data_IF_953875011821
#
_entry.id   IF_953875011821
#
_cell.length_a   1.000
_cell.length_b   1.000
_cell.length_c   1.000
_cell.angle_alpha   90.00
_cell.angle_beta   90.00
_cell.angle_gamma   90.00
#
_symmetry.space_group_name_H-M   'P 1'
#
loop_
_entity.id
_entity.type
_entity.pdbx_description
1 polymer ?
#
# COMPACT_ATOMS: atom_id res chain seq x y z
N UNK A 1 11.39 -1.16 6.53
CA UNK A 1 10.80 -2.06 7.32
C UNK A 1 9.49 -1.40 7.91
N UNK A 2 8.51 -2.50 7.61
CA UNK A 2 7.64 -2.24 7.74
C UNK A 2 6.97 -1.90 9.52
N UNK A 3 6.03 -0.73 9.41
CA UNK A 3 5.38 -0.36 11.19
C UNK A 3 4.35 -1.12 11.18
N UNK A 4 3.58 -2.27 10.43
CA UNK A 4 2.50 -2.79 9.90
C UNK A 4 2.62 -4.41 10.78
N UNK A 5 1.99 -4.65 11.40
CA UNK A 5 1.52 -6.03 12.27
C UNK A 5 1.02 -7.10 11.16
N UNK A 6 1.21 -8.31 11.86
CA UNK A 6 0.23 -9.39 10.76
C UNK A 6 -0.84 -9.80 11.47
N UNK A 7 -1.56 -10.65 10.35
CA UNK A 7 -2.81 -11.30 11.28
C UNK A 7 -2.50 -13.18 10.79
N UNK A 8 -2.44 -13.64 11.11
CA UNK A 8 -2.36 -15.17 10.77
C UNK A 8 -4.04 -15.66 11.34
N UNK A 9 -4.55 -16.10 9.94
CA UNK A 9 -6.16 -16.78 10.36
C UNK A 9 -6.27 -18.09 10.01
N UNK A 10 -6.81 -18.87 10.62
CA UNK A 10 -7.31 -20.34 10.26
C UNK A 10 -8.28 -21.01 11.18
N UNK A 11 -8.54 -22.06 10.67
CA UNK A 11 -9.41 -23.13 11.56
C UNK A 11 -8.60 -24.34 12.18
N UNK A 12 -8.90 -24.27 13.52
CA UNK A 12 -8.19 -25.45 14.01
C UNK A 12 -9.87 -26.04 15.51
N UNK A 13 -9.40 -27.12 15.59
CA UNK A 13 -9.79 -27.88 17.11
C UNK A 13 -10.54 -26.60 17.92
N UNK A 14 -12.40 -26.58 18.11
CA UNK A 14 -12.37 -25.67 18.85
C UNK A 14 -11.72 -25.60 20.78
N UNK A 15 -11.27 -24.53 21.44
CA UNK A 15 -10.52 -24.75 22.20
C UNK A 15 -9.07 -25.13 22.34
N UNK A 16 -8.38 -25.47 21.06
CA UNK A 16 -7.18 -25.81 21.31
C UNK A 16 -6.05 -24.42 21.01
N UNK A 17 -4.81 -24.40 21.52
CA UNK A 17 -4.00 -23.24 21.67
C UNK A 17 -3.00 -23.35 20.51
N UNK A 18 -2.92 -22.01 19.90
CA UNK A 18 -2.49 -22.30 18.02
C UNK A 18 -1.49 -21.07 18.90
N UNK A 19 0.29 -21.70 18.59
CA UNK A 19 1.35 -20.70 18.21
C UNK A 19 1.71 -20.30 16.84
N UNK A 20 2.22 -19.10 16.52
CA UNK A 20 3.06 -19.02 15.33
C UNK A 20 4.09 -18.69 15.79
N UNK A 21 4.96 -19.34 14.68
CA UNK A 21 6.60 -19.30 15.34
C UNK A 21 7.60 -18.94 13.82
N UNK A 22 8.82 -18.22 14.05
CA UNK A 22 9.22 -18.17 12.90
C UNK A 22 10.55 -19.56 12.61
N UNK A 23 10.98 -19.76 11.59
CA UNK A 23 12.26 -20.84 11.15
C UNK A 23 12.91 -21.35 12.39
N UNK A 24 13.43 -20.50 13.31
CA UNK A 24 14.04 -20.79 14.34
C UNK A 24 13.57 -21.42 15.46
N UNK A 25 12.20 -21.32 15.59
CA UNK A 25 11.21 -22.30 16.45
C UNK A 25 10.60 -21.04 17.59
N UNK A 26 10.90 -19.83 17.60
CA UNK A 26 10.67 -18.68 18.30
C UNK A 26 9.09 -18.05 18.30
N UNK A 27 8.52 -18.41 19.32
CA UNK A 27 7.37 -18.19 19.24
C UNK A 27 6.91 -16.57 19.12
N UNK A 28 5.68 -16.07 17.98
CA UNK A 28 5.57 -14.72 17.10
C UNK A 28 4.28 -14.34 18.41
N UNK A 29 3.36 -15.57 17.99
CA UNK A 29 2.26 -15.22 18.54
C UNK A 29 1.39 -16.36 18.82
N UNK A 30 0.42 -15.96 19.81
CA UNK A 30 -0.56 -17.06 20.11
C UNK A 30 -1.92 -16.77 20.13
N UNK A 31 -2.75 -17.57 19.94
CA UNK A 31 -4.26 -17.59 20.09
C UNK A 31 -4.86 -19.08 20.39
N UNK A 32 -6.33 -18.55 20.92
CA UNK A 32 -7.25 -19.88 21.47
C UNK A 32 -7.99 -20.22 20.36
N UNK A 33 -8.63 -21.03 19.51
CA UNK A 33 -9.44 -21.39 18.46
C UNK A 33 -10.88 -21.15 19.56
N UNK A 34 -11.13 -20.18 18.38
CA UNK A 34 -13.34 -19.97 19.11
C UNK A 34 -14.32 -20.91 18.72
N UNK A 35 -15.07 -20.78 19.49
CA UNK A 35 -16.52 -21.64 19.40
C UNK A 35 -16.67 -22.43 18.14
N UNK A 36 -16.29 -21.25 17.06
CA UNK A 36 -16.66 -21.56 15.56
C UNK A 36 -15.91 -22.20 14.91
N UNK A 37 -14.69 -22.53 15.62
CA UNK A 37 -13.55 -23.06 15.43
C UNK A 37 -12.51 -22.46 14.65
N UNK A 38 -12.73 -21.23 14.34
CA UNK A 38 -11.77 -20.01 14.00
C UNK A 38 -10.81 -19.24 15.07
N UNK A 39 -9.49 -18.81 14.41
CA UNK A 39 -8.55 -18.25 15.34
C UNK A 39 -7.96 -17.36 14.42
N UNK A 40 -7.34 -16.12 14.85
CA UNK A 40 -6.72 -15.39 14.72
C UNK A 40 -5.83 -14.76 15.67
N UNK A 41 -3.95 -15.35 14.97
CA UNK A 41 -2.97 -14.71 15.92
C UNK A 41 -2.23 -13.14 15.19
N UNK A 42 -2.45 -12.38 15.94
CA UNK A 42 -1.70 -11.01 15.64
C UNK A 42 -0.30 -10.69 16.27
N UNK A 43 0.59 -10.63 15.35
CA UNK A 43 1.91 -10.44 15.66
C UNK A 43 1.80 -8.99 15.29
N UNK A 44 2.66 -8.26 16.16
CA UNK A 44 3.23 -7.04 16.69
C UNK A 44 3.63 -6.38 15.50
N UNK A 45 4.01 -5.09 15.15
CA UNK A 45 4.62 -4.56 14.18
C UNK A 45 5.86 -5.04 14.76
N UNK A 46 7.37 -5.59 13.62
CA UNK A 46 8.16 -5.67 13.79
C UNK A 46 8.92 -7.09 14.37
N UNK A 47 7.75 -7.79 15.09
CA UNK A 47 7.62 -9.59 15.18
C UNK A 47 7.97 -10.31 14.07
N UNK A 48 7.48 -9.54 12.53
CA UNK A 48 7.79 -10.33 11.45
C UNK A 48 8.48 -9.61 10.12
N UNK A 49 8.68 -10.38 9.79
CA UNK A 49 9.28 -9.62 8.23
C UNK A 49 8.29 -9.58 7.41
N UNK A 50 8.59 -9.23 6.12
CA UNK A 50 7.98 -9.44 5.03
C UNK A 50 8.64 -10.65 3.86
N UNK A 51 7.80 -11.37 3.58
CA UNK A 51 8.27 -12.94 2.78
C UNK A 51 8.79 -13.86 3.46
N UNK A 52 8.50 -13.72 5.02
CA UNK A 52 9.11 -14.22 5.82
C UNK A 52 8.47 -15.92 6.10
N UNK A 53 8.78 -16.94 5.73
CA UNK A 53 8.18 -18.47 6.52
C UNK A 53 7.46 -18.53 7.95
N UNK A 54 6.70 -18.84 7.78
CA UNK A 54 6.02 -18.77 9.67
C UNK A 54 5.88 -19.90 9.44
N UNK A 55 6.03 -20.79 10.85
CA UNK A 55 5.30 -22.33 11.32
C UNK A 55 4.33 -22.04 12.05
N UNK A 56 2.90 -23.00 12.05
CA UNK A 56 1.75 -22.55 12.48
C UNK A 56 1.41 -23.73 13.17
N UNK A 57 1.83 -23.92 14.78
CA UNK A 57 1.13 -25.37 15.32
C UNK A 57 -0.04 -25.29 16.36
N UNK A 58 -0.55 -26.57 16.40
CA UNK A 58 -1.94 -26.64 17.36
C UNK A 58 -1.28 -27.19 18.74
N UNK A 59 -1.93 -26.96 19.49
CA UNK A 59 -1.20 -27.49 21.34
C UNK A 59 -2.15 -28.37 21.55
N UNK A 60 -2.44 -29.62 21.69
CA UNK A 60 -3.15 -30.22 23.06
C UNK A 60 -3.44 -29.71 24.39
N UNK A 61 -4.26 -30.26 25.57
CA UNK A 61 -4.26 -30.07 26.73
C UNK A 61 -3.08 -30.50 27.58
N UNK A 62 -2.09 -31.99 26.98
CA UNK A 62 -0.66 -32.36 27.54
C UNK A 62 0.11 -31.60 26.76
N UNK A 63 0.17 -30.98 25.86
CA UNK A 63 1.22 -30.18 25.36
C UNK A 63 1.77 -30.96 23.95
N UNK A 64 1.13 -31.35 23.69
CA UNK A 64 1.23 -32.19 22.58
C UNK A 64 1.30 -31.75 21.16
N UNK A 65 1.76 -31.16 20.23
CA UNK A 65 2.00 -30.26 19.20
C UNK A 65 1.20 -31.29 17.58
N UNK A 66 0.74 -30.27 17.15
CA UNK A 66 0.46 -30.89 15.74
C UNK A 66 1.88 -31.21 14.48
N UNK A 67 1.30 -31.97 13.07
CA UNK A 67 2.28 -31.27 12.11
C UNK A 67 2.42 -29.77 12.45
N UNK A 68 3.34 -29.21 12.22
CA UNK A 68 3.19 -27.52 11.53
C UNK A 68 2.85 -27.40 10.43
N UNK A 69 1.89 -26.44 10.24
CA UNK A 69 1.23 -25.87 8.79
C UNK A 69 2.30 -24.37 8.11
N UNK A 70 2.43 -23.92 7.40
CA UNK A 70 3.40 -23.28 7.33
C UNK A 70 2.48 -21.58 6.74
N UNK A 71 2.71 -20.33 7.08
CA UNK A 71 2.53 -19.65 6.30
C UNK A 71 3.26 -18.26 5.88
N UNK A 72 2.95 -17.34 5.06
CA UNK A 72 4.33 -16.84 4.64
C UNK A 72 3.65 -15.16 4.65
N UNK A 73 4.16 -14.68 5.02
CA UNK A 73 3.84 -12.99 5.68
C UNK A 73 3.95 -11.98 3.82
N UNK A 74 3.04 -11.32 4.00
CA UNK A 74 3.25 -10.69 2.53
C UNK A 74 4.07 -10.34 2.24
N UNK A 75 4.44 -9.89 0.74
CA UNK A 75 5.37 -8.73 0.52
C UNK A 75 5.57 -7.27 1.18
N UNK A 76 6.62 -7.06 0.95
CA UNK A 76 6.64 -5.23 1.45
C UNK A 76 6.47 -4.67 0.24
N UNK A 77 5.55 -3.58 0.40
CA UNK A 77 5.10 -3.15 -1.15
C UNK A 77 6.20 -1.52 -0.50
N UNK A 78 7.20 -0.93 -1.66
CA UNK A 78 7.84 -0.05 -1.11
C UNK A 78 6.97 1.22 -1.76
N UNK A 79 7.21 2.44 -0.83
CA UNK A 79 6.60 3.68 -1.08
C UNK A 79 6.65 4.17 -2.74
N UNK A 80 6.13 4.51 -3.53
CA UNK A 80 6.16 4.98 -4.40
C UNK A 80 6.90 6.09 -4.83
N UNK A 81 8.12 6.57 -5.88
CA UNK A 81 8.54 8.04 -5.69
C UNK A 81 7.86 8.82 -6.98
N UNK A 82 7.73 9.73 -6.80
CA UNK A 82 7.34 10.39 -7.17
C UNK A 82 8.22 11.82 -7.98
N UNK A 83 8.12 11.48 -9.63
CA UNK A 83 9.84 12.04 -10.18
C UNK A 83 9.05 13.69 -10.69
N UNK A 84 7.65 13.58 -11.20
CA UNK A 84 7.23 14.89 -11.80
C UNK A 84 5.49 14.46 -11.91
N UNK A 85 5.01 15.59 -11.65
CA UNK A 85 3.63 16.19 -12.26
C UNK A 85 3.64 16.89 -12.95
N UNK A 86 3.04 16.93 -13.98
CA UNK A 86 2.52 17.57 -15.26
C UNK A 86 1.27 17.71 -15.63
N UNK A 87 0.75 19.06 -16.41
CA UNK A 87 -0.47 19.45 -16.56
C UNK A 87 -1.10 20.55 -16.18
N UNK A 88 -2.38 20.83 -15.91
CA UNK A 88 -2.68 22.00 -15.70
C UNK A 88 -4.57 21.44 -15.54
N UNK A 89 -5.32 22.48 -14.46
CA UNK A 89 -6.89 22.25 -14.08
C UNK A 89 -7.43 22.07 -15.19
N UNK A 90 -6.96 22.51 -16.20
CA UNK A 90 -7.84 22.95 -17.84
C UNK A 90 -7.68 21.61 -18.82
N UNK A 91 -6.69 20.88 -18.35
CA UNK A 91 -6.16 19.49 -19.37
C UNK A 91 -6.00 18.54 -18.18
N UNK A 92 -6.15 18.59 -17.00
CA UNK A 92 -5.92 17.77 -16.31
C UNK A 92 -4.38 17.17 -15.67
N UNK A 93 -3.91 15.99 -14.81
CA UNK A 93 -2.88 16.07 -14.71
C UNK A 93 -2.04 14.23 -15.22
N UNK A 94 -0.50 14.78 -15.47
CA UNK A 94 -0.39 13.64 -15.55
C UNK A 94 1.10 13.32 -14.13
N UNK A 95 1.16 12.00 -13.49
CA UNK A 95 1.84 11.84 -12.36
C UNK A 95 2.90 10.36 -13.25
N UNK A 96 4.19 11.02 -12.81
CA UNK A 96 5.11 9.86 -13.25
C UNK A 96 5.89 9.46 -12.10
N UNK A 97 6.54 8.71 -12.06
CA UNK A 97 7.18 8.16 -11.00
C UNK A 97 8.22 6.99 -11.01
N UNK A 98 8.41 6.27 -9.81
CA UNK A 98 8.93 4.87 -9.63
C UNK A 98 8.52 3.65 -8.70
N UNK A 99 8.01 2.96 -8.78
CA UNK A 99 7.83 1.75 -7.82
C UNK A 99 8.40 0.41 -8.06
N UNK A 100 8.06 -0.58 -7.13
CA UNK A 100 8.33 -1.66 -7.11
C UNK A 100 7.65 -2.60 -8.43
N UNK A 101 8.31 -3.12 -9.01
CA UNK A 101 7.94 -3.86 -10.50
C UNK A 101 6.22 -4.26 -10.47
N UNK A 102 5.39 -4.55 -11.62
CA UNK A 102 3.89 -4.90 -11.57
C UNK A 102 3.40 -4.38 -10.46
N UNK A 103 3.53 -3.37 -9.65
CA UNK A 103 3.28 -2.46 -8.72
C UNK A 103 1.68 -1.93 -9.32
N UNK A 104 0.48 -2.16 -8.31
CA UNK A 104 -0.61 -0.94 -8.65
C UNK A 104 -0.51 0.09 -7.99
N UNK A 105 -0.40 1.45 -8.71
CA UNK A 105 -0.32 2.90 -8.70
C UNK A 105 -1.70 3.37 -8.23
N UNK A 106 -2.45 3.97 -6.88
CA UNK A 106 -3.28 4.79 -6.60
C UNK A 106 -3.20 5.89 -6.17
N UNK A 107 -3.73 6.75 -6.87
CA UNK A 107 -3.44 8.56 -6.53
C UNK A 107 -5.32 9.04 -5.65
N UNK A 108 -4.83 9.07 -4.37
CA UNK A 108 -5.96 9.69 -3.81
C UNK A 108 -5.84 11.05 -3.89
N UNK A 109 -7.08 11.71 -3.42
CA UNK A 109 -7.33 13.30 -2.95
C UNK A 109 -7.46 13.55 -1.53
N UNK A 110 -7.05 14.49 -0.98
CA UNK A 110 -7.20 15.15 0.57
C UNK A 110 -8.47 14.06 1.55
N UNK A 111 -9.53 13.73 0.51
CA UNK A 111 -10.39 13.28 1.43
C UNK A 111 -10.21 11.48 1.14
N UNK A 112 -9.42 11.26 0.61
CA UNK A 112 -8.78 9.74 0.55
C UNK A 112 -9.24 8.84 -0.36
N UNK A 113 -10.20 9.63 -0.99
CA UNK A 113 -10.93 8.59 -2.32
C UNK A 113 -9.90 8.83 -3.86
N UNK A 114 -10.02 7.51 -4.71
CA UNK A 114 -8.60 7.22 -5.74
C UNK A 114 -9.40 8.42 -6.47
N UNK A 115 -8.54 8.97 -7.16
CA UNK A 115 -8.88 9.98 -8.39
C UNK A 115 -7.91 9.82 -9.50
N UNK A 116 -7.15 8.24 -9.59
CA UNK A 116 -6.51 7.55 -10.21
C UNK A 116 -5.53 6.63 -10.06
N UNK A 117 -5.55 5.76 -11.52
CA UNK A 117 -4.96 4.45 -11.00
C UNK A 117 -3.60 4.46 -12.13
N UNK A 118 -2.52 3.86 -11.70
CA UNK A 118 -2.09 3.00 -13.24
C UNK A 118 -1.21 2.10 -12.52
N UNK A 119 -0.10 1.11 -13.31
CA UNK A 119 0.74 -0.03 -13.05
C UNK A 119 1.60 0.48 -13.45
N UNK A 120 3.34 -0.29 -12.12
CA UNK A 120 4.44 0.12 -12.81
C UNK A 120 4.62 -0.71 -13.91
N UNK A 121 5.36 -0.38 -14.55
CA UNK A 121 6.26 -1.66 -15.63
C UNK A 121 7.23 -2.70 -14.77
N UNK A 122 7.86 -3.45 -15.90
CA UNK A 122 9.06 -3.82 -15.17
C UNK A 122 10.39 -3.44 -14.63
N UNK A 123 10.50 -2.11 -15.01
CA UNK A 123 11.46 -1.64 -14.54
C UNK A 123 11.01 -0.67 -13.34
N UNK A 124 9.67 -0.84 -13.15
CA UNK A 124 9.47 0.27 -11.73
C UNK A 124 9.08 1.51 -12.52
N UNK A 125 9.15 2.08 -13.78
CA UNK A 125 7.87 3.22 -13.78
C UNK A 125 6.87 3.13 -13.85
N UNK A 126 6.09 4.04 -13.85
CA UNK A 126 4.70 4.26 -13.46
C UNK A 126 4.38 5.46 -14.41
N UNK A 127 3.03 5.99 -15.14
CA UNK A 127 2.45 6.84 -15.28
C UNK A 127 1.04 6.84 -14.60
N UNK A 128 0.24 7.61 -13.92
CA UNK A 128 -1.02 7.78 -13.73
C UNK A 128 -1.78 9.46 -14.24
N UNK A 129 -2.27 9.05 -15.01
CA UNK A 129 -3.58 10.39 -15.51
C UNK A 129 -4.30 10.73 -14.29
N UNK A 130 -4.22 12.10 -14.37
CA UNK A 130 -6.02 12.47 -13.77
C UNK A 130 -6.81 13.17 -14.78
N UNK A 131 -8.10 12.78 -14.63
CA UNK A 131 -9.05 13.66 -15.64
C UNK A 131 -8.95 14.75 -15.18
N UNK A 132 -9.40 16.09 -16.13
CA UNK A 132 -9.87 17.23 -16.08
C UNK A 132 -10.75 17.08 -14.41
N UNK A 133 -11.01 18.31 -13.31
CA UNK A 133 -11.83 18.61 -12.29
C UNK A 133 -11.28 17.37 -11.25
N UNK A 134 -10.46 16.18 -11.38
CA UNK A 134 -10.35 15.91 -10.00
C UNK A 134 -9.34 16.05 -8.85
N UNK A 135 -8.50 17.21 -9.30
CA UNK A 135 -8.02 17.57 -7.93
C UNK A 135 -7.68 18.95 -9.25
N UNK A 136 -7.29 19.88 -7.89
CA UNK A 136 -7.11 21.14 -8.07
C UNK A 136 -5.17 21.61 -7.65
N UNK A 137 -4.78 23.12 -8.51
CA UNK A 137 -3.76 23.35 -7.85
C UNK A 137 -3.70 23.99 -6.67
N UNK A 138 -2.21 23.33 -5.78
CA UNK A 138 -1.86 23.13 -4.60
C UNK A 138 -3.07 22.33 -3.57
N UNK A 139 -3.53 21.28 -4.22
CA UNK A 139 -4.05 20.40 -3.09
C UNK A 139 -3.01 19.48 -2.98
N UNK A 140 -3.11 19.10 -2.21
CA UNK A 140 -1.92 17.53 -1.70
C UNK A 140 -2.64 16.19 -1.92
N UNK A 141 -2.15 15.67 -2.81
CA UNK A 141 -2.18 14.11 -3.09
C UNK A 141 -1.41 12.87 -2.89
N UNK A 142 -1.94 12.11 -1.97
CA UNK A 142 -1.39 10.59 -1.80
C UNK A 142 -1.41 9.82 -2.86
N UNK A 143 -0.35 9.44 -3.09
CA UNK A 143 0.11 8.10 -4.03
C UNK A 143 0.59 6.62 -2.92
N UNK A 144 0.13 5.84 -3.41
CA UNK A 144 0.64 4.39 -2.76
C UNK A 144 0.53 3.38 -3.82
N UNK A 145 1.43 2.44 -3.57
CA UNK A 145 1.80 1.21 -4.71
C UNK A 145 0.56 0.04 -3.82
N UNK A 146 0.14 -0.80 -4.62
CA UNK A 146 -0.43 -1.95 -4.02
C UNK A 146 0.09 -2.96 -4.51
N UNK A 147 0.36 -4.27 -3.61
CA UNK A 147 0.91 -5.39 -4.39
C UNK A 147 -0.26 -5.99 -5.11
N UNK A 148 -0.52 -7.37 -5.79
CA UNK A 148 -1.29 -8.47 -6.13
C UNK A 148 -1.93 -9.09 -5.03
N UNK A 149 -1.64 -8.67 -3.43
CA UNK A 149 -2.15 -9.43 -2.50
C UNK A 149 -3.04 -8.30 -1.73
N UNK A 150 -2.83 -6.87 -2.72
CA UNK A 150 -3.56 -5.91 -1.76
C UNK A 150 -2.92 -5.41 -0.49
N UNK A 151 -1.60 -5.31 -0.39
CA UNK A 151 -1.01 -4.89 0.64
C UNK A 151 -0.42 -3.58 0.04
N UNK A 152 -0.82 -2.58 1.37
CA UNK A 152 -0.23 -0.97 0.55
C UNK A 152 0.75 -0.81 0.98
N UNK A 153 1.87 -0.01 0.64
CA UNK A 153 2.44 0.97 0.40
C UNK A 153 2.82 2.00 1.74
N UNK A 154 3.58 2.19 2.38
CA UNK A 154 3.73 3.82 2.92
C UNK A 154 3.09 4.69 2.04
N UNK A 155 2.52 5.76 2.22
CA UNK A 155 1.77 6.99 1.36
C UNK A 155 2.85 7.72 1.37
N UNK A 156 3.56 8.25 -0.16
CA UNK A 156 4.17 9.56 -0.79
C UNK A 156 2.73 10.61 -0.90
N UNK A 157 3.32 12.06 -0.52
CA UNK A 157 2.48 13.13 -0.65
C UNK A 157 3.13 13.77 -1.25
N UNK A 158 2.39 14.15 -2.11
CA UNK A 158 2.89 15.34 -3.29
C UNK A 158 1.76 16.42 -3.51
N UNK A 159 2.42 17.61 -3.97
CA UNK A 159 1.72 18.70 -4.09
C UNK A 159 1.34 19.22 -5.28
N UNK A 160 0.00 19.19 -5.94
CA UNK A 160 -0.27 19.91 -7.18
C UNK A 160 0.27 21.18 -7.67
N UNK A 161 0.77 21.02 -8.76
CA UNK A 161 1.25 22.10 -8.82
C UNK A 161 0.50 23.36 -9.35
N UNK A 162 1.27 24.83 -9.09
CA UNK A 162 0.08 26.09 -10.06
C UNK A 162 0.19 25.86 -11.19
N UNK A 163 -1.41 26.30 -11.51
CA UNK A 163 -1.47 26.20 -12.92
C UNK A 163 -0.23 27.93 -13.88
N UNK A 164 0.51 27.53 -14.59
CA UNK A 164 1.26 28.73 -15.35
C UNK A 164 -0.27 30.12 -15.17
N UNK A 165 0.20 31.29 -15.10
CA UNK A 165 -0.87 32.19 -15.42
C UNK A 165 -0.07 33.17 -16.40
N UNK A 166 -1.30 33.14 -17.18
CA UNK A 166 -0.77 33.44 -18.39
C UNK A 166 -1.14 35.36 -18.37
N UNK A 167 0.16 35.66 -18.85
CA UNK A 167 -0.26 37.17 -18.62
C UNK A 167 -1.03 37.49 -19.28
N UNK A 168 -2.04 38.67 -19.61
CA UNK A 168 -2.51 39.15 -20.46
C UNK A 168 -1.73 40.50 -21.12
N UNK A 169 -1.97 39.73 -22.58
CA UNK A 169 -1.17 40.93 -23.06
C UNK A 169 -1.13 42.34 -23.25
N UNK A 170 -0.03 43.54 -23.26
CA UNK A 170 -0.19 44.42 -22.88
C UNK A 170 -0.43 45.33 -24.50
N UNK A 171 -1.25 46.30 -24.44
CA UNK A 171 -1.43 46.76 -26.13
C UNK A 171 -0.86 48.03 -25.90
N UNK A 172 0.08 48.34 -26.37
CA UNK A 172 0.80 49.96 -26.26
C UNK A 172 0.60 50.60 -27.29
N UNK A 173 -0.47 50.67 -28.43
CA UNK A 173 -1.23 51.40 -28.77
C UNK A 173 -1.49 50.93 -30.01
N UNK A 174 -2.33 51.59 -30.60
CA UNK A 174 -3.04 51.10 -32.15
C UNK A 174 -3.02 52.36 -32.73
N UNK A 175 -2.53 52.11 -33.89
CA UNK A 175 -1.97 53.46 -35.40
C UNK A 175 -3.12 53.36 -36.20
N UNK A 176 -3.95 54.58 -36.69
CA UNK A 176 -4.84 54.11 -37.81
C UNK A 176 -4.25 54.63 -38.83
N UNK A 177 -4.50 54.07 -39.80
CA UNK A 177 -3.73 54.95 -41.63
C UNK A 177 -4.61 55.86 -41.60
#
# INVERSE_FOLDING_TARGET
STTKGYEVKGTAEVGTPIEVRDAAGTVLGTATTGTDGKYTVTLDSGTATANQTLSVVAKNASGTESQPATATTPADVTAPTVDNITGNSGSGYEITGTADPNTTIEVRDPSGAVIGTGTSDANGDFTVTLPTGTTNPGDTLTVIGKDNAGNESQPTEVLVPADATVTAPTVTGVTGN
#
